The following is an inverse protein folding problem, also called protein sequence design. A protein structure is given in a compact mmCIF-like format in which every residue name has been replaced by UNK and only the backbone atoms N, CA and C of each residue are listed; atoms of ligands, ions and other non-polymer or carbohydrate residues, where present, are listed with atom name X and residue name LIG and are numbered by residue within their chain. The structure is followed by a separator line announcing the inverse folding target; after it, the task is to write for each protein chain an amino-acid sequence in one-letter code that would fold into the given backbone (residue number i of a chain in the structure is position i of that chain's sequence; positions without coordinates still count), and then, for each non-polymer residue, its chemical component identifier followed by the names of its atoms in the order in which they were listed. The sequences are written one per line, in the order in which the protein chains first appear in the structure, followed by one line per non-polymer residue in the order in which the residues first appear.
data_IF_801501168170
#
_entry.id   IF_801501168170
#
_cell.length_a   1.000
_cell.length_b   1.000
_cell.length_c   1.000
_cell.angle_alpha   90.00
_cell.angle_beta   90.00
_cell.angle_gamma   90.00
#
_symmetry.space_group_name_H-M   'P 1'
#
loop_
_entity.id
_entity.type
_entity.pdbx_description
1 polymer ?
#
# COMPACT_ATOMS: atom_id res chain seq x y z
N UNK A 1 -14.41 -29.32 -0.50
CA UNK A 1 -14.13 -28.07 -0.67
C UNK A 1 -13.54 -27.34 0.10
N UNK A 2 -12.02 -26.90 -0.09
CA UNK A 2 -10.83 -25.96 1.09
C UNK A 2 -11.70 -24.49 1.67
N UNK A 3 -11.43 -24.66 2.84
CA UNK A 3 -11.89 -23.15 3.51
C UNK A 3 -11.04 -22.45 3.30
N UNK A 4 -10.65 -21.13 2.37
CA UNK A 4 -10.39 -19.92 2.06
C UNK A 4 -10.43 -19.13 3.64
N UNK A 5 -8.97 -18.61 4.49
CA UNK A 5 -8.74 -18.55 5.45
C UNK A 5 -7.71 -17.11 5.41
N UNK A 6 -7.92 -16.24 5.65
CA UNK A 6 -6.58 -14.66 5.34
C UNK A 6 -5.99 -14.79 6.88
N UNK A 7 -5.26 -15.16 7.30
CA UNK A 7 -4.00 -14.45 8.78
C UNK A 7 -3.99 -13.14 8.40
N UNK A 8 -4.35 -12.55 9.76
CA UNK A 8 -4.52 -11.13 10.08
C UNK A 8 -3.11 -10.89 9.83
N UNK A 9 -1.98 -11.18 9.87
CA UNK A 9 -0.46 -10.95 10.03
C UNK A 9 -0.69 -10.77 8.25
N UNK A 10 -0.75 -11.04 7.35
CA UNK A 10 -0.77 -11.32 6.13
C UNK A 10 -1.35 -10.05 5.35
N UNK A 11 -2.56 -9.58 6.27
CA UNK A 11 -3.89 -8.92 5.61
C UNK A 11 -2.84 -7.01 6.36
N UNK A 12 -2.35 -7.21 7.30
CA UNK A 12 -1.96 -6.22 8.29
C UNK A 12 -0.67 -6.09 6.96
N UNK A 13 0.44 -7.27 7.14
CA UNK A 13 1.59 -6.86 6.17
C UNK A 13 1.62 -6.09 4.41
N UNK A 14 0.55 -6.23 4.42
CA UNK A 14 -0.30 -6.01 2.46
C UNK A 14 -0.30 -4.59 2.34
N UNK A 15 -1.10 -4.28 3.62
CA UNK A 15 -1.84 -2.84 4.09
C UNK A 15 -0.60 -1.90 4.42
N UNK A 16 0.30 -2.47 5.69
CA UNK A 16 1.29 -1.23 6.03
C UNK A 16 2.13 -1.49 4.53
N UNK A 17 2.51 -2.02 3.59
CA UNK A 17 3.21 -2.24 2.31
C UNK A 17 2.79 -1.09 1.50
N UNK A 18 1.19 -1.11 1.43
CA UNK A 18 0.81 -0.36 0.52
C UNK A 18 1.07 0.99 1.18
N UNK A 19 1.05 1.43 2.35
CA UNK A 19 1.18 2.58 3.24
C UNK A 19 2.69 3.32 2.81
N UNK A 20 3.05 2.25 3.02
CA UNK A 20 4.76 2.87 3.11
C UNK A 20 5.63 3.15 2.10
N UNK A 21 4.88 2.22 0.46
CA UNK A 21 5.63 2.15 -0.34
C UNK A 21 4.76 2.78 -1.75
N UNK A 22 5.08 2.43 -2.38
CA UNK A 22 4.65 2.79 -4.43
C UNK A 22 4.91 1.33 -4.70
N UNK A 23 4.00 0.90 -6.07
CA UNK A 23 4.26 0.06 -7.16
C UNK A 23 5.71 0.04 -7.58
N UNK A 24 6.43 -0.78 -7.76
CA UNK A 24 7.71 -0.73 -8.81
C UNK A 24 7.25 -0.26 -10.03
N UNK A 25 6.18 -0.56 -10.22
CA UNK A 25 5.89 0.48 -12.38
C UNK A 25 5.47 1.54 -11.89
N UNK A 26 5.27 1.74 -10.85
CA UNK A 26 4.69 3.30 -10.82
C UNK A 26 5.94 3.99 -10.57
N UNK A 27 6.96 3.63 -9.35
CA UNK A 27 8.26 3.83 -9.13
C UNK A 27 8.99 3.95 -10.49
N UNK A 28 8.98 3.16 -11.11
CA UNK A 28 9.52 3.18 -12.49
C UNK A 28 9.41 4.60 -13.39
N UNK A 29 7.82 4.73 -13.28
CA UNK A 29 7.06 5.32 -14.57
C UNK A 29 7.69 7.28 -14.00
N UNK A 30 8.07 7.54 -12.47
CA UNK A 30 7.94 8.47 -12.03
C UNK A 30 9.33 9.02 -12.26
N UNK A 31 10.76 7.58 -11.92
CA UNK A 31 11.80 8.40 -12.14
C UNK A 31 12.20 8.51 -13.61
N UNK A 32 11.46 7.61 -14.52
CA UNK A 32 11.32 8.62 -15.59
C UNK A 32 10.93 9.42 -16.24
N UNK A 33 10.42 9.88 -15.75
CA UNK A 33 9.56 11.27 -15.96
C UNK A 33 10.55 12.40 -15.54
N UNK A 34 10.64 12.25 -14.09
CA UNK A 34 11.83 13.35 -13.85
C UNK A 34 13.28 13.29 -14.48
N UNK A 35 13.71 12.28 -15.18
CA UNK A 35 14.58 12.37 -15.89
C UNK A 35 14.41 12.90 -17.31
N UNK A 36 13.25 12.80 -17.96
CA UNK A 36 12.76 13.61 -18.79
C UNK A 36 12.31 15.13 -18.97
N UNK A 37 12.02 15.60 -17.68
CA UNK A 37 11.10 16.74 -17.27
C UNK A 37 12.47 17.82 -17.26
N UNK A 38 11.32 18.53 -18.71
CA UNK A 38 12.63 20.02 -19.05
C UNK A 38 12.65 21.22 -17.85
N UNK A 39 10.93 21.74 -17.72
CA UNK A 39 10.68 22.58 -16.48
C UNK A 39 10.99 22.23 -15.30
N UNK A 40 12.05 23.12 -14.92
CA UNK A 40 13.01 23.06 -13.81
C UNK A 40 12.20 22.75 -12.83
N UNK A 41 11.53 23.62 -12.54
CA UNK A 41 10.10 23.67 -10.97
C UNK A 41 9.73 22.23 -10.83
N UNK A 42 8.80 22.18 -12.44
CA UNK A 42 7.91 20.44 -12.62
C UNK A 42 9.27 19.53 -12.34
N UNK A 43 10.49 19.64 -12.44
CA UNK A 43 11.37 18.55 -12.26
C UNK A 43 11.78 18.51 -11.27
N UNK A 44 11.99 19.53 -9.99
CA UNK A 44 11.95 20.01 -8.54
C UNK A 44 10.70 18.88 -7.75
N UNK A 45 9.79 19.14 -8.30
CA UNK A 45 8.77 18.50 -8.10
C UNK A 45 8.79 16.97 -8.24
N UNK A 46 9.06 16.56 -8.88
CA UNK A 46 8.98 15.08 -8.98
C UNK A 46 9.89 14.29 -8.48
N UNK A 47 11.28 15.12 -8.42
CA UNK A 47 12.61 14.74 -7.47
C UNK A 47 11.96 14.77 -5.78
N UNK A 48 11.56 15.58 -5.90
CA UNK A 48 10.81 15.65 -4.37
C UNK A 48 10.13 14.52 -3.93
N UNK A 49 8.81 14.27 -4.68
CA UNK A 49 8.53 13.18 -4.59
C UNK A 49 8.61 11.46 -4.39
N UNK A 50 10.16 11.52 -5.26
CA UNK A 50 10.90 10.59 -5.62
C UNK A 50 11.69 10.12 -4.14
N UNK A 51 12.09 11.27 -3.86
CA UNK A 51 12.80 11.65 -2.59
C UNK A 51 11.90 11.25 -1.24
N UNK A 52 10.32 11.68 -1.05
CA UNK A 52 9.85 11.47 -0.18
C UNK A 52 9.65 9.82 -0.16
N UNK A 53 9.50 9.34 -1.47
CA UNK A 53 8.82 7.49 -1.11
C UNK A 53 10.13 6.71 -0.89
N UNK A 54 11.38 7.52 -0.61
CA UNK A 54 12.39 6.89 -0.76
C UNK A 54 12.74 6.69 1.17
N UNK A 55 12.23 8.04 1.09
CA UNK A 55 12.35 8.46 3.30
C UNK A 55 10.97 7.46 4.07
N UNK A 56 9.91 7.52 3.02
CA UNK A 56 9.00 6.71 3.70
C UNK A 56 9.32 5.32 3.79
N UNK A 57 9.97 4.73 2.76
CA UNK A 57 10.69 3.10 3.68
C UNK A 57 11.75 3.46 3.96
N UNK A 58 12.67 4.06 4.33
CA UNK A 58 13.77 3.97 5.23
C UNK A 58 12.88 4.27 6.74
N UNK A 59 12.56 5.28 6.71
CA UNK A 59 12.06 5.26 8.32
C UNK A 59 10.90 4.73 8.59
N UNK A 60 9.90 4.10 7.75
CA UNK A 60 8.97 3.46 7.80
C UNK A 60 7.89 4.25 8.26
N UNK A 61 7.57 4.61 7.62
CA UNK A 61 6.18 5.87 7.55
C UNK A 61 5.58 6.26 6.53
N UNK A 62 4.19 6.24 6.04
CA UNK A 62 3.64 6.42 5.10
C UNK A 62 3.90 7.19 4.25
N UNK A 63 3.78 6.98 2.63
CA UNK A 63 3.98 7.60 1.73
C UNK A 63 3.45 9.44 1.71
N UNK A 64 2.07 9.41 2.29
CA UNK A 64 1.07 10.39 2.19
C UNK A 64 0.60 10.95 3.79
N UNK A 65 0.31 12.06 3.87
CA UNK A 65 -0.24 12.39 5.12
C UNK A 65 -1.95 11.90 4.84
N UNK A 66 -2.35 11.63 3.58
CA UNK A 66 -3.54 11.79 3.55
C UNK A 66 -3.77 10.13 2.71
N UNK A 67 -3.87 9.26 3.23
CA UNK A 67 -3.82 7.57 2.71
C UNK A 67 -4.74 7.17 1.99
N UNK A 68 -5.70 7.86 2.29
CA UNK A 68 -7.14 7.42 1.49
C UNK A 68 -8.16 6.93 2.40
N UNK A 69 -9.22 5.83 1.57
CA UNK A 69 -9.58 4.61 2.42
C UNK A 69 -9.45 3.25 1.71
N UNK A 70 -8.66 2.26 2.78
CA UNK A 70 -8.72 0.80 2.07
C UNK A 70 -9.77 0.40 1.22
N UNK A 71 -9.40 -0.27 0.13
CA UNK A 71 -10.41 -0.79 -0.99
C UNK A 71 -9.23 -2.12 -1.32
N UNK A 72 -10.63 -3.77 -0.36
CA UNK A 72 -9.58 -4.67 -0.48
C UNK A 72 -10.55 -5.38 -1.48
N UNK A 73 -9.36 -6.38 -2.72
CA UNK A 73 -9.88 -7.05 -3.68
C UNK A 73 -8.93 -8.36 -3.49
N UNK A 74 -10.17 -9.36 -3.14
CA UNK A 74 -9.65 -11.01 -3.18
C UNK A 74 -10.36 -11.80 -4.15
N UNK A 75 -9.50 -12.57 -4.79
CA UNK A 75 -10.07 -13.48 -5.72
C UNK A 75 -9.60 -14.75 -5.53
N UNK A 76 -9.98 -15.79 -5.09
CA UNK A 76 -10.16 -17.22 -4.85
C UNK A 76 -10.22 -18.13 -6.07
N UNK A 77 -10.02 -19.46 -6.21
CA UNK A 77 -10.06 -20.03 -7.24
C UNK A 77 -11.58 -20.99 -6.95
N UNK A 78 -12.06 -22.02 -7.36
CA UNK A 78 -13.86 -21.75 -7.47
C UNK A 78 -13.61 -23.22 -6.64
N UNK A 79 -12.58 -24.05 -6.16
CA UNK A 79 -12.70 -25.49 -5.07
C UNK A 79 -12.09 -24.50 -3.83
N UNK A 80 -11.95 -23.44 -3.24
CA UNK A 80 -12.04 -22.93 -2.21
C UNK A 80 -13.45 -22.25 -1.95
N UNK A 81 -13.65 -22.56 -0.24
CA UNK A 81 -14.99 -21.94 0.45
C UNK A 81 -14.21 -20.57 0.90
N UNK A 82 -14.48 -19.02 0.75
CA UNK A 82 -14.20 -18.47 1.58
C UNK A 82 -15.27 -18.24 2.73
N UNK A 83 -14.86 -18.10 4.31
CA UNK A 83 -15.24 -17.79 5.29
C UNK A 83 -14.87 -16.11 5.74
N UNK A 84 -15.96 -15.61 4.94
CA UNK A 84 -16.58 -14.04 4.74
C UNK A 84 -16.17 -13.16 6.36
N UNK A 85 -16.65 -14.08 7.71
CA UNK A 85 -16.56 -13.53 8.70
C UNK A 85 -15.06 -13.24 9.30
N UNK A 86 -14.44 -14.38 9.00
CA UNK A 86 -12.46 -14.22 9.32
C UNK A 86 -12.04 -13.33 8.41
N UNK A 87 -12.72 -13.25 7.18
CA UNK A 87 -12.00 -12.51 6.10
C UNK A 87 -12.21 -11.04 6.77
N UNK A 88 -13.45 -10.52 6.79
CA UNK A 88 -13.94 -9.57 7.13
C UNK A 88 -13.50 -8.91 8.57
N UNK A 89 -13.30 -9.88 9.93
CA UNK A 89 -12.93 -9.33 10.82
C UNK A 89 -11.22 -8.90 10.65
N UNK A 90 -10.52 -9.59 9.86
CA UNK A 90 -8.77 -9.94 9.83
C UNK A 90 -8.81 -8.37 9.30
N UNK A 91 -9.31 -8.40 8.23
CA UNK A 91 -9.46 -7.32 7.05
C UNK A 91 -9.59 -5.54 7.91
N UNK A 92 -10.55 -5.74 8.51
CA UNK A 92 -11.01 -4.96 9.89
C UNK A 92 -10.00 -4.62 10.72
N UNK A 93 -9.98 -5.17 11.43
CA UNK A 93 -8.68 -5.42 12.46
C UNK A 93 -7.32 -4.98 12.11
N UNK A 94 -7.07 -5.24 10.96
CA UNK A 94 -5.56 -4.69 10.31
C UNK A 94 -5.77 -3.27 10.18
N UNK A 95 -7.20 -2.77 9.61
CA UNK A 95 -6.98 -1.22 9.40
C UNK A 95 -7.18 -0.77 10.56
N UNK A 96 -7.56 -1.27 11.51
CA UNK A 96 -7.90 -0.66 13.22
C UNK A 96 -6.55 -0.64 13.69
N UNK A 97 -5.69 -1.28 13.62
CA UNK A 97 -4.34 -1.63 13.73
C UNK A 97 -3.27 -0.54 13.17
N UNK A 98 -3.32 -0.50 11.73
CA UNK A 98 -2.47 0.70 10.81
C UNK A 98 -3.23 1.36 11.06
N UNK A 99 -4.53 2.18 11.50
CA UNK A 99 -4.49 3.30 12.08
C UNK A 99 -3.44 4.34 13.19
N UNK A 100 -3.98 3.27 14.27
CA UNK A 100 -3.43 3.23 15.65
C UNK A 100 -1.66 3.07 15.31
N UNK A 101 -1.33 2.46 14.48
CA UNK A 101 0.31 2.31 14.06
C UNK A 101 1.03 4.22 13.83
N UNK A 102 -0.18 4.77 12.98
CA UNK A 102 -0.09 5.98 12.26
C UNK A 102 0.00 5.57 10.59
N UNK A 103 -0.05 4.54 10.17
CA UNK A 103 -0.16 4.27 8.99
C UNK A 103 -1.62 5.06 8.00
N UNK A 104 -2.35 4.87 8.28
CA UNK A 104 -3.51 5.56 8.23
C UNK A 104 -4.00 6.63 8.67
#
# INVERSE_FOLDING_TARGET
MATLELPYEKVYDLLHKCCTSISPDVLYLMKRAAAKETNPEAKTFLETMLKNVELAGQMDKPVCQSPGFPSVWIRWGEAMQPNLTNLMGNITQSVIEATKAGYI
#
